data_IF_263242105647
#
_entry.id   IF_263242105647
#
_cell.length_a   1.000
_cell.length_b   1.000
_cell.length_c   1.000
_cell.angle_alpha   90.00
_cell.angle_beta   90.00
_cell.angle_gamma   90.00
#
_symmetry.space_group_name_H-M   'P 1'
#
loop_
_entity.id
_entity.type
_entity.pdbx_description
1 polymer ?
#
# COMPACT_ATOMS: atom_id res chain seq x y z
N UNK A 1 -14.66 -54.99 -13.45
CA UNK A 1 -14.55 -53.63 -11.85
C UNK A 1 -13.27 -53.27 -11.92
N UNK A 2 -12.60 -51.88 -12.10
CA UNK A 2 -11.11 -51.24 -11.72
C UNK A 2 -11.75 -49.91 -12.19
N UNK A 3 -13.04 -49.22 -12.54
CA UNK A 3 -13.37 -47.88 -12.89
C UNK A 3 -13.46 -47.07 -11.39
N UNK A 4 -13.58 -47.52 -10.22
CA UNK A 4 -13.66 -46.84 -8.44
C UNK A 4 -12.26 -47.23 -8.17
N UNK A 5 -11.36 -47.84 -8.45
CA UNK A 5 -9.99 -47.99 -8.00
C UNK A 5 -9.32 -46.96 -9.34
N UNK A 6 -9.22 -46.22 -10.27
CA UNK A 6 -8.89 -45.28 -11.10
C UNK A 6 -9.54 -44.17 -10.69
N UNK A 7 -10.67 -43.78 -10.11
CA UNK A 7 -10.94 -42.49 -9.68
C UNK A 7 -10.41 -42.37 -8.07
N UNK A 8 -10.45 -43.34 -7.66
CA UNK A 8 -9.72 -43.31 -6.33
C UNK A 8 -7.73 -42.51 -6.41
N UNK A 9 -7.36 -43.11 -7.07
CA UNK A 9 -6.14 -42.29 -7.33
C UNK A 9 -5.79 -41.24 -7.83
N UNK A 10 -6.95 -40.63 -8.82
CA UNK A 10 -7.13 -39.36 -9.23
C UNK A 10 -7.27 -38.34 -7.96
N UNK A 11 -8.07 -38.99 -7.57
CA UNK A 11 -8.57 -38.20 -6.36
C UNK A 11 -8.18 -37.81 -5.04
N UNK A 12 -7.29 -38.95 -4.65
CA UNK A 12 -6.39 -39.19 -3.37
C UNK A 12 -5.03 -38.77 -3.91
N UNK A 13 -4.90 -38.35 -5.01
CA UNK A 13 -3.12 -37.50 -5.38
C UNK A 13 -3.25 -36.54 -4.54
N UNK A 14 -2.42 -36.71 -3.35
CA UNK A 14 -1.80 -35.20 -2.42
C UNK A 14 -0.96 -34.35 -3.28
N UNK A 15 -1.85 -32.87 -3.61
CA UNK A 15 -0.89 -32.17 -4.20
C UNK A 15 0.48 -31.98 -3.95
N UNK A 16 1.27 -31.74 -4.97
CA UNK A 16 2.63 -31.71 -5.14
C UNK A 16 3.06 -31.10 -4.09
N UNK A 17 3.52 -31.24 -2.82
CA UNK A 17 4.30 -30.31 -1.95
C UNK A 17 5.05 -29.30 -2.80
N UNK A 18 4.45 -27.98 -3.35
CA UNK A 18 5.49 -27.26 -3.69
C UNK A 18 6.27 -26.84 -2.97
N UNK A 19 7.82 -27.32 -3.31
CA UNK A 19 8.84 -26.60 -2.70
C UNK A 19 8.95 -25.42 -2.91
N UNK A 20 8.76 -24.48 -2.10
CA UNK A 20 8.96 -22.98 -2.41
C UNK A 20 10.71 -22.69 -2.82
N UNK A 21 11.03 -22.68 -4.28
CA UNK A 21 12.99 -22.82 -4.71
C UNK A 21 12.91 -21.18 -4.02
N UNK A 22 14.28 -20.86 -3.68
CA UNK A 22 14.89 -19.64 -3.56
C UNK A 22 14.46 -18.63 -4.71
N UNK A 23 14.75 -18.90 -5.59
CA UNK A 23 14.67 -17.90 -6.89
C UNK A 23 13.02 -17.75 -6.89
N UNK A 24 11.71 -18.67 -6.62
CA UNK A 24 10.36 -18.30 -6.66
C UNK A 24 10.57 -17.32 -5.55
N UNK A 25 10.62 -17.38 -4.24
CA UNK A 25 11.04 -16.60 -3.00
C UNK A 25 11.23 -14.96 -3.44
N UNK A 26 13.00 -14.82 -4.10
CA UNK A 26 13.47 -13.70 -4.79
C UNK A 26 12.93 -13.12 -5.47
N UNK A 27 11.77 -13.67 -6.60
CA UNK A 27 11.17 -13.37 -7.56
C UNK A 27 9.93 -12.72 -7.36
N UNK A 28 9.32 -12.92 -6.14
CA UNK A 28 8.03 -12.70 -4.97
C UNK A 28 8.79 -11.52 -4.09
N UNK A 29 9.48 -11.31 -3.46
CA UNK A 29 10.37 -9.83 -2.88
C UNK A 29 10.62 -9.48 -3.97
N UNK A 30 10.72 -9.44 -5.67
CA UNK A 30 11.21 -8.32 -6.48
C UNK A 30 9.67 -7.40 -6.64
N UNK A 31 9.05 -8.59 -6.63
CA UNK A 31 7.64 -8.31 -7.12
C UNK A 31 6.82 -7.18 -6.12
N UNK A 32 7.10 -7.33 -4.60
CA UNK A 32 6.47 -6.38 -4.01
C UNK A 32 7.48 -5.32 -3.33
N UNK A 33 8.43 -5.58 -3.82
CA UNK A 33 9.42 -3.54 -4.02
C UNK A 33 8.89 -3.37 -5.27
N UNK A 34 8.81 -3.81 -6.63
CA UNK A 34 8.45 -2.88 -7.44
C UNK A 34 6.91 -2.28 -7.47
N UNK A 35 5.56 -3.32 -6.73
CA UNK A 35 4.42 -3.00 -6.31
C UNK A 35 4.42 -1.67 -5.31
N UNK A 36 5.35 -1.34 -4.69
CA UNK A 36 5.77 -1.07 -3.76
C UNK A 36 6.59 0.86 -4.85
N UNK A 37 6.77 0.82 -5.80
CA UNK A 37 7.57 1.95 -6.67
C UNK A 37 7.26 3.36 -6.45
N UNK A 38 5.66 3.44 -6.29
CA UNK A 38 5.17 4.44 -6.80
C UNK A 38 4.70 4.93 -5.06
N UNK A 39 5.51 4.59 -4.16
CA UNK A 39 4.80 4.90 -2.29
C UNK A 39 5.69 6.11 -1.97
N UNK A 40 5.08 7.12 -1.44
CA UNK A 40 5.69 8.33 -1.01
C UNK A 40 5.95 8.27 0.21
N UNK A 41 7.69 8.54 0.58
CA UNK A 41 8.20 8.26 2.15
C UNK A 41 7.31 9.80 2.49
N UNK A 42 8.43 9.52 4.14
CA UNK A 42 8.28 10.90 4.86
C UNK A 42 8.57 12.16 4.58
N UNK A 43 9.55 11.90 3.76
CA UNK A 43 10.61 13.24 3.27
C UNK A 43 9.59 13.60 2.11
N UNK A 44 9.42 12.57 1.00
CA UNK A 44 8.36 13.09 0.12
C UNK A 44 7.07 14.05 0.78
N UNK A 45 6.45 13.11 1.40
CA UNK A 45 4.73 13.92 2.23
C UNK A 45 5.64 15.56 2.03
N UNK A 46 6.67 15.55 3.74
CA UNK A 46 6.26 16.73 4.33
C UNK A 46 7.33 18.09 3.15
N UNK A 47 7.72 17.76 2.09
CA UNK A 47 8.29 18.43 0.87
C UNK A 47 6.96 18.79 0.51
N UNK A 48 5.93 18.64 0.47
CA UNK A 48 4.69 19.03 -0.18
C UNK A 48 3.36 19.19 0.50
N UNK A 49 3.78 18.82 2.05
CA UNK A 49 2.27 18.59 3.19
C UNK A 49 1.99 20.11 3.44
N UNK A 50 2.66 21.38 2.84
CA UNK A 50 2.12 22.49 3.00
C UNK A 50 1.10 22.76 1.73
N UNK A 51 1.56 22.34 0.56
CA UNK A 51 0.50 23.20 -0.58
C UNK A 51 -0.84 21.85 -0.31
N UNK A 52 -0.11 20.77 -0.03
CA UNK A 52 -1.82 19.48 -0.05
C UNK A 52 -2.83 20.43 1.46
N UNK A 53 -2.14 20.57 2.29
CA UNK A 53 -3.13 21.40 3.80
C UNK A 53 -3.93 22.34 3.05
N UNK A 54 -2.81 23.61 2.00
CA UNK A 54 -3.41 24.79 1.58
C UNK A 54 -4.34 24.46 0.25
N UNK A 55 -4.33 23.14 -0.47
CA UNK A 55 -5.80 22.67 -1.15
C UNK A 55 -7.12 22.14 -0.44
N UNK A 56 -6.61 22.12 0.06
CA UNK A 56 -7.86 21.05 1.52
C UNK A 56 -8.68 22.25 2.05
N UNK A 57 -7.72 23.13 2.69
CA UNK A 57 -8.43 24.13 3.08
C UNK A 57 -9.38 24.88 2.22
N UNK A 58 -9.22 24.89 1.19
CA UNK A 58 -9.49 25.76 -0.16
C UNK A 58 -10.72 25.22 -1.11
N UNK A 59 -11.01 23.78 -0.43
CA UNK A 59 -12.24 23.09 -0.61
C UNK A 59 -11.74 22.52 -2.10
N UNK A 60 -10.28 22.06 -2.40
CA UNK A 60 -10.47 21.16 -3.75
C UNK A 60 -10.55 19.43 -3.40
N UNK A 61 -10.72 19.02 -4.23
CA UNK A 61 -10.82 17.58 -4.06
C UNK A 61 -9.25 17.06 -4.11
N UNK A 62 -8.77 17.00 -2.96
CA UNK A 62 -7.15 17.18 -2.65
C UNK A 62 -7.00 15.22 -3.16
N UNK A 63 -7.87 14.67 -2.79
CA UNK A 63 -7.86 13.34 -2.77
C UNK A 63 -7.61 12.86 -4.06
N UNK A 64 -7.80 13.57 -5.04
CA UNK A 64 -7.60 13.04 -6.47
C UNK A 64 -6.72 13.52 -6.90
N UNK A 65 -6.30 14.94 -6.32
CA UNK A 65 -4.77 15.54 -7.04
C UNK A 65 -3.65 14.56 -6.32
N UNK A 66 -3.91 14.37 -4.87
CA UNK A 66 -2.17 14.04 -4.47
C UNK A 66 -2.64 12.32 -3.87
N UNK A 67 -3.07 11.64 -4.53
CA UNK A 67 -3.79 10.26 -3.76
C UNK A 67 -2.66 9.30 -2.60
N UNK A 68 -1.26 9.40 -2.64
CA UNK A 68 0.04 9.30 -2.12
C UNK A 68 0.05 9.71 -0.43
N UNK A 69 0.19 11.20 -1.27
CA UNK A 69 -0.18 11.85 0.44
C UNK A 69 -0.97 11.60 1.11
N UNK A 70 -2.24 11.46 0.48
CA UNK A 70 -3.63 10.99 1.34
C UNK A 70 -3.10 9.25 2.10
N UNK A 71 -2.76 8.56 1.43
CA UNK A 71 -2.64 7.06 1.59
C UNK A 71 -1.16 7.22 2.66
N UNK A 72 -0.17 8.02 2.59
CA UNK A 72 0.94 7.97 3.90
C UNK A 72 0.20 8.42 4.95
N UNK A 73 -0.32 9.63 5.14
CA UNK A 73 -1.09 10.36 5.96
C UNK A 73 -2.16 8.77 6.64
N UNK A 74 -2.59 8.07 6.35
CA UNK A 74 -3.97 7.07 6.61
C UNK A 74 -2.79 5.86 7.29
N UNK A 75 -1.32 5.75 6.76
CA UNK A 75 -1.01 4.50 7.32
C UNK A 75 0.52 5.12 8.32
N UNK A 76 0.67 6.46 8.85
CA UNK A 76 2.10 6.85 9.73
C UNK A 76 1.87 8.24 9.85
N UNK A 77 1.36 7.62 11.18
CA UNK A 77 0.86 8.73 12.91
C UNK A 77 1.38 9.89 12.76
N UNK A 78 3.43 9.63 12.28
CA UNK A 78 4.39 11.22 12.37
C UNK A 78 3.87 12.18 11.27
N UNK A 79 3.60 11.46 10.33
CA UNK A 79 2.85 12.63 8.95
C UNK A 79 1.30 13.10 9.41
N UNK A 80 0.52 12.05 10.26
CA UNK A 80 -0.91 12.75 10.13
C UNK A 80 -0.56 14.06 11.44
N UNK A 81 0.42 13.75 12.27
CA UNK A 81 0.52 14.69 13.84
C UNK A 81 0.60 16.63 13.04
N UNK A 82 1.50 15.94 12.01
CA UNK A 82 2.26 17.09 11.65
C UNK A 82 1.14 17.81 10.55
N UNK A 83 0.55 17.10 9.49
CA UNK A 83 -0.24 17.55 8.81
C UNK A 83 -1.99 18.26 10.19
N UNK A 84 -2.00 17.71 10.98
CA UNK A 84 -3.06 18.47 11.91
C UNK A 84 -2.48 19.58 12.38
N UNK A 85 -1.42 19.66 12.82
CA UNK A 85 -0.64 20.82 13.34
C UNK A 85 -0.70 22.02 12.00
N UNK A 86 -0.34 21.83 10.90
CA UNK A 86 -0.70 22.72 9.83
C UNK A 86 -1.92 23.19 9.91
N UNK A 87 -2.93 22.29 9.81
CA UNK A 87 -4.50 22.29 9.84
C UNK A 87 -4.74 23.31 10.88
N UNK A 88 -4.46 23.56 12.17
CA UNK A 88 -4.64 23.90 13.46
C UNK A 88 -4.00 25.45 13.54
N UNK A 89 -2.71 25.51 12.70
CA UNK A 89 -2.49 27.01 12.69
C UNK A 89 -2.94 27.92 11.70
N UNK A 90 -3.55 27.00 10.18
CA UNK A 90 -4.42 27.69 9.39
C UNK A 90 -5.69 28.19 9.74
N UNK A 91 -6.34 27.50 10.81
CA UNK A 91 -7.68 27.66 11.07
C UNK A 91 -7.64 28.83 12.25
N UNK A 92 -6.39 28.98 13.05
CA UNK A 92 -6.43 29.92 13.55
C UNK A 92 -5.99 31.17 13.43
N UNK A 93 -5.55 31.24 12.16
CA UNK A 93 -4.90 33.03 11.21
C UNK A 93 -6.05 33.03 10.82
N UNK A 94 -6.82 32.53 10.67
CA UNK A 94 -8.40 33.00 9.79
C UNK A 94 -8.84 34.33 11.28
#
# INVERSE_FOLDING_TARGET
MKFKDLLYKIFNKPAPHLEMTDDVVFKFIQVLEQARADELDCQGVYARLDEFVEHEVHGKDVEKIAPLIREHLDMCSDCYDEYEALLRVIENTK
#
